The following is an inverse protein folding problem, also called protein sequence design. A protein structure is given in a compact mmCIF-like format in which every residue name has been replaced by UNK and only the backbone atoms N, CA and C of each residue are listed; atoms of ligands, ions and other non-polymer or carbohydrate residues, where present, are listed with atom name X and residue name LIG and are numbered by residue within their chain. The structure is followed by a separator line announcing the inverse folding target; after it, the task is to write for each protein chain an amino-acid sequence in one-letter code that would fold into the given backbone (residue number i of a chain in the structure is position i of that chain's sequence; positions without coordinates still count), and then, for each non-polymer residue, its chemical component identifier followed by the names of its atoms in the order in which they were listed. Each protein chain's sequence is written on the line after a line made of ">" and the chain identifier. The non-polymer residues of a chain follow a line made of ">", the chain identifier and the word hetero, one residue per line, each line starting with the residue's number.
data_IF_152943966226
#
_entry.id   IF_152943966226
#
_cell.length_a   1.000
_cell.length_b   1.000
_cell.length_c   1.000
_cell.angle_alpha   90.00
_cell.angle_beta   90.00
_cell.angle_gamma   90.00
#
_symmetry.space_group_name_H-M   'P 1'
#
loop_
_entity.id
_entity.type
_entity.pdbx_description
1 polymer ?
#
# COMPACT_ATOMS: atom_id res chain seq x y z
N UNK A 1 -9.76 -26.33 1.73
CA UNK A 1 -10.83 -25.07 2.76
C UNK A 1 -11.55 -26.01 3.51
N UNK A 2 -11.92 -25.08 4.54
CA UNK A 2 -12.50 -25.83 5.41
C UNK A 2 -14.40 -26.28 5.33
N UNK A 3 -14.85 -27.28 5.76
CA UNK A 3 -16.52 -27.82 5.15
C UNK A 3 -17.37 -26.64 5.27
N UNK A 4 -17.14 -25.79 6.21
CA UNK A 4 -18.09 -25.02 6.24
C UNK A 4 -17.56 -23.27 5.28
N UNK A 5 -16.98 -23.86 4.64
CA UNK A 5 -15.74 -22.54 3.37
C UNK A 5 -16.15 -21.16 4.15
N UNK A 6 -15.78 -21.37 5.57
CA UNK A 6 -15.24 -19.63 5.67
C UNK A 6 -13.83 -19.23 5.59
N UNK A 7 -13.75 -17.93 5.43
CA UNK A 7 -12.56 -17.19 5.04
C UNK A 7 -11.93 -16.54 6.52
N UNK A 8 -10.74 -16.46 6.32
CA UNK A 8 -10.26 -15.09 7.84
C UNK A 8 -10.12 -14.18 6.28
N UNK A 9 -10.71 -12.83 6.63
CA UNK A 9 -11.15 -11.63 6.41
C UNK A 9 -10.35 -10.15 7.61
N UNK A 10 -10.16 -10.24 8.54
CA UNK A 10 -9.79 -9.18 9.63
C UNK A 10 -8.60 -8.25 8.54
N UNK A 11 -7.48 -9.22 8.32
CA UNK A 11 -6.34 -8.87 8.08
C UNK A 11 -6.38 -7.90 6.33
N UNK A 12 -7.17 -8.99 5.82
CA UNK A 12 -7.24 -8.64 4.18
C UNK A 12 -7.55 -7.58 3.79
N UNK A 13 -8.22 -6.58 4.32
CA UNK A 13 -8.90 -5.12 4.07
C UNK A 13 -7.43 -4.33 3.95
N UNK A 14 -6.24 -4.41 4.83
CA UNK A 14 -5.31 -3.62 5.42
C UNK A 14 -4.13 -3.89 4.64
N UNK A 15 -3.64 -5.59 4.28
CA UNK A 15 -2.62 -5.86 3.91
C UNK A 15 -2.38 -5.39 2.60
N UNK A 16 -3.41 -4.71 1.43
CA UNK A 16 -2.82 -4.19 0.38
C UNK A 16 -2.82 -2.43 0.36
N UNK A 17 -3.35 -2.11 1.49
CA UNK A 17 -3.67 -0.68 1.63
C UNK A 17 -2.41 0.44 1.33
N UNK A 18 -1.38 0.17 1.80
CA UNK A 18 -0.54 1.31 2.22
C UNK A 18 0.35 0.86 0.40
N UNK A 19 0.44 -0.33 0.45
CA UNK A 19 0.97 -0.62 -1.67
C UNK A 19 0.04 0.14 -2.25
N UNK A 20 -1.11 -0.23 -2.39
CA UNK A 20 -1.61 0.50 -3.26
C UNK A 20 -1.54 2.02 -3.64
N UNK A 21 -1.72 2.86 -2.39
CA UNK A 21 -1.45 4.18 -2.23
C UNK A 21 -0.06 4.35 -2.44
N UNK A 22 1.29 3.51 -2.04
CA UNK A 22 2.22 4.22 -2.50
C UNK A 22 2.60 3.96 -4.20
N UNK A 23 1.83 3.28 -4.84
CA UNK A 23 1.54 3.19 -6.35
C UNK A 23 1.08 4.01 -6.99
N UNK A 24 0.23 4.20 -6.44
CA UNK A 24 -1.11 6.06 -6.82
C UNK A 24 0.24 7.01 -7.07
N UNK A 25 1.02 7.28 -5.66
CA UNK A 25 1.66 8.24 -5.49
C UNK A 25 2.64 8.48 -6.83
N UNK A 26 3.46 6.87 -7.25
CA UNK A 26 4.40 6.96 -8.21
C UNK A 26 4.25 6.92 -9.33
N UNK A 27 2.49 6.91 -9.54
CA UNK A 27 1.72 6.84 -11.08
C UNK A 27 1.72 8.44 -11.08
N UNK A 28 1.13 9.20 -9.89
CA UNK A 28 0.83 10.68 -9.88
C UNK A 28 2.50 11.61 -10.06
N UNK A 29 3.41 11.50 -9.51
CA UNK A 29 4.70 11.89 -9.52
C UNK A 29 5.93 11.43 -10.41
N UNK A 30 6.01 9.84 -10.11
CA UNK A 30 7.00 9.21 -10.95
C UNK A 30 8.17 9.14 -9.77
N UNK A 31 8.05 9.31 -8.66
CA UNK A 31 8.82 9.14 -7.74
C UNK A 31 8.72 8.21 -6.38
N UNK A 32 9.03 6.85 -6.40
CA UNK A 32 9.28 5.62 -6.03
C UNK A 32 9.64 5.82 -4.47
N UNK A 33 8.89 6.05 -3.66
CA UNK A 33 9.13 5.57 -2.24
C UNK A 33 8.85 4.20 -1.65
N UNK A 34 9.86 3.79 -1.58
CA UNK A 34 9.78 2.21 -0.81
C UNK A 34 10.04 2.17 0.97
N UNK A 35 10.49 3.02 1.48
CA UNK A 35 10.42 3.31 2.76
C UNK A 35 9.57 3.99 3.28
N UNK A 36 8.26 3.19 3.93
CA UNK A 36 7.33 4.10 4.68
C UNK A 36 7.32 4.68 6.11
N UNK A 37 6.71 5.83 6.44
CA UNK A 37 5.82 6.26 5.98
C UNK A 37 6.10 6.92 4.59
N UNK A 38 5.14 7.23 3.66
CA UNK A 38 5.55 8.42 2.57
C UNK A 38 5.31 9.74 2.82
N UNK A 39 5.63 10.85 3.33
CA UNK A 39 5.85 11.32 3.71
C UNK A 39 6.21 13.02 2.53
N UNK A 40 5.85 14.07 2.55
CA UNK A 40 6.47 14.71 1.31
C UNK A 40 7.99 15.19 1.12
N UNK A 41 8.66 14.95 2.11
CA UNK A 41 10.51 15.19 1.90
C UNK A 41 10.70 14.13 1.14
N UNK A 42 10.26 12.84 1.17
CA UNK A 42 10.50 12.00 0.42
C UNK A 42 9.89 12.31 -1.27
N UNK A 43 9.34 13.13 -1.64
CA UNK A 43 8.80 13.68 -2.86
C UNK A 43 9.56 14.72 -3.50
N UNK A 44 9.71 15.71 -2.48
CA UNK A 44 10.41 16.97 -2.83
C UNK A 44 12.12 16.75 -3.39
N UNK A 45 12.51 16.73 -4.51
CA UNK A 45 14.15 16.37 -4.60
C UNK A 45 14.35 18.00 -4.90
N UNK A 46 15.52 18.12 -4.39
CA UNK A 46 15.93 19.49 -4.67
C UNK A 46 16.38 19.74 -6.34
#
# INVERSE_FOLDING_TARGET
>A
VTPLGVKGLGEIGIVGTAAAVANAIYHATGVRVRSLPVTIDKLLVD
#
